data_IF_741034593934
#
_entry.id   IF_741034593934
#
_cell.length_a   1.000
_cell.length_b   1.000
_cell.length_c   1.000
_cell.angle_alpha   90.00
_cell.angle_beta   90.00
_cell.angle_gamma   90.00
#
_symmetry.space_group_name_H-M   'P 1'
#
loop_
_entity.id
_entity.type
_entity.pdbx_description
1 polymer ?
#
# COMPACT_ATOMS: atom_id res chain seq x y z
N UNK A 1 -8.71 -12.16 -7.41
CA UNK A 1 -8.12 -10.53 -6.99
C UNK A 1 -6.55 -10.84 -7.04
N UNK A 2 -5.74 -9.53 -7.67
CA UNK A 2 -4.38 -10.14 -7.42
C UNK A 2 -3.76 -9.01 -7.25
N UNK A 3 -2.83 -9.36 -6.40
CA UNK A 3 -1.41 -8.42 -5.71
C UNK A 3 -1.20 -7.58 -6.65
N UNK A 4 -1.24 -6.10 -7.00
CA UNK A 4 -0.11 -4.97 -8.00
C UNK A 4 0.80 -4.52 -7.38
N UNK A 5 0.70 -5.26 -6.20
CA UNK A 5 2.33 -4.49 -4.98
C UNK A 5 1.46 -2.95 -4.06
N UNK A 6 2.42 -2.44 -3.71
CA UNK A 6 1.95 -1.10 -2.61
C UNK A 6 1.61 -0.18 -3.07
N UNK A 7 0.32 0.75 -2.53
CA UNK A 7 -0.68 1.25 -2.63
C UNK A 7 0.00 2.80 -2.84
N UNK A 8 1.43 2.96 -2.14
CA UNK A 8 1.96 4.02 -2.49
C UNK A 8 2.90 4.11 -3.46
N UNK A 9 3.61 2.42 -4.19
CA UNK A 9 4.15 2.71 -5.20
C UNK A 9 3.05 3.52 -6.71
N UNK A 10 1.55 3.35 -6.47
CA UNK A 10 1.03 4.07 -7.58
C UNK A 10 -0.04 5.64 -7.31
N UNK A 11 0.18 5.51 -5.97
CA UNK A 11 -0.35 6.80 -5.70
C UNK A 11 0.24 7.96 -4.92
N UNK A 12 1.19 7.60 -4.15
CA UNK A 12 2.28 8.14 -3.25
C UNK A 12 2.97 8.69 -3.92
N UNK A 13 3.57 10.43 -4.00
CA UNK A 13 4.66 11.23 -4.27
C UNK A 13 5.69 10.53 -4.34
N UNK A 14 6.43 9.86 -5.37
CA UNK A 14 7.42 9.16 -5.29
C UNK A 14 8.90 9.59 -4.92
N UNK A 15 9.17 9.23 -4.01
CA UNK A 15 9.69 9.95 -2.79
C UNK A 15 11.48 8.85 -3.29
N UNK A 16 11.98 8.49 -3.87
CA UNK A 16 13.16 7.10 -3.89
C UNK A 16 14.62 7.51 -2.73
N UNK A 17 14.27 8.37 -1.78
CA UNK A 17 14.92 8.71 -0.88
C UNK A 17 14.51 8.69 0.73
N UNK A 18 13.16 8.73 0.67
CA UNK A 18 12.22 8.35 1.82
C UNK A 18 12.36 6.79 2.20
N UNK A 19 12.93 6.39 3.47
CA UNK A 19 12.27 5.15 4.17
C UNK A 19 10.93 4.93 3.78
N UNK A 20 10.38 3.85 3.70
CA UNK A 20 9.04 3.74 3.32
C UNK A 20 8.08 3.46 4.69
N UNK A 21 8.96 3.12 5.88
CA UNK A 21 8.59 3.15 7.33
C UNK A 21 8.23 4.71 7.68
N UNK A 22 9.03 5.25 6.97
CA UNK A 22 8.45 7.42 7.48
C UNK A 22 7.15 7.23 6.56
N UNK A 23 6.85 6.81 5.35
CA UNK A 23 5.72 6.99 4.71
C UNK A 23 4.64 6.89 4.80
N UNK A 24 4.49 5.10 6.29
CA UNK A 24 3.67 4.81 6.89
C UNK A 24 3.25 5.49 8.26
N UNK A 25 3.88 6.38 8.02
CA UNK A 25 3.44 7.87 9.24
C UNK A 25 2.34 8.84 8.30
N UNK A 26 2.48 9.08 7.48
CA UNK A 26 1.95 9.78 6.48
C UNK A 26 0.69 9.40 5.61
N UNK A 27 0.75 8.16 5.44
CA UNK A 27 -0.24 7.34 4.42
C UNK A 27 -1.57 7.09 4.74
N UNK A 28 -1.68 7.69 5.80
CA UNK A 28 -3.60 7.37 5.98
C UNK A 28 -3.74 6.21 6.70
N UNK A 29 -2.74 5.11 6.94
CA UNK A 29 -3.30 3.78 7.89
C UNK A 29 -2.60 3.60 8.89
N UNK A 30 -3.27 4.39 10.08
CA UNK A 30 -2.39 4.71 11.03
C UNK A 30 -2.09 3.57 12.15
N UNK A 31 -2.14 2.04 11.34
CA UNK A 31 -1.95 0.83 12.09
C UNK A 31 -1.10 0.09 11.38
N UNK A 32 -0.74 0.43 9.93
CA UNK A 32 -0.10 -0.74 9.35
C UNK A 32 1.03 -0.59 9.52
N UNK A 33 1.91 0.77 10.16
CA UNK A 33 3.50 0.97 10.72
C UNK A 33 3.66 -0.11 12.29
N UNK A 34 2.70 0.22 13.11
CA UNK A 34 2.51 -0.68 14.30
C UNK A 34 2.59 -2.04 14.28
N UNK A 35 1.42 -2.85 13.45
CA UNK A 35 1.15 -3.86 12.71
C UNK A 35 1.91 -4.09 12.34
N UNK A 36 2.81 -3.88 11.56
CA UNK A 36 3.89 -4.28 10.26
C UNK A 36 2.87 -4.88 8.90
N UNK A 37 1.62 -3.76 9.23
CA UNK A 37 0.90 -4.50 7.83
C UNK A 37 1.33 -3.32 6.77
N UNK A 38 1.48 -3.75 5.25
CA UNK A 38 1.53 -3.26 3.85
C UNK A 38 -0.22 -2.99 3.07
N UNK A 39 -0.68 -1.44 3.03
CA UNK A 39 -1.57 -1.48 2.13
C UNK A 39 -0.74 -1.67 0.71
N UNK A 40 -1.47 -2.92 0.22
CA UNK A 40 -1.56 -3.43 -1.30
C UNK A 40 -2.39 -3.29 -1.89
N UNK A 41 -2.43 -2.79 -3.39
CA UNK A 41 -3.35 -2.84 -4.03
C UNK A 41 -3.69 -3.64 -5.08
N UNK A 42 -4.99 -4.62 -4.58
CA UNK A 42 -5.48 -5.47 -5.29
C UNK A 42 -6.64 -4.84 -6.80
N UNK A 43 -6.39 -5.49 -7.60
CA UNK A 43 -6.91 -6.04 -8.89
C UNK A 43 -7.66 -6.77 -9.40
N UNK A 44 -9.07 -6.42 -10.01
CA UNK A 44 -9.45 -7.20 -10.02
C UNK A 44 -9.31 -7.70 -11.93
N UNK A 45 -8.91 -8.73 -12.49
CA UNK A 45 -8.64 -9.33 -13.88
C UNK A 45 -10.11 -9.14 -14.25
N UNK A 46 -11.06 -9.20 -13.91
CA UNK A 46 -12.49 -10.08 -14.12
C UNK A 46 -13.69 -8.65 -14.23
N UNK A 47 -13.16 -7.81 -13.37
CA UNK A 47 -14.22 -6.36 -13.64
C UNK A 47 -13.55 -5.41 -14.20
N UNK A 48 -12.05 -5.54 -12.98
CA UNK A 48 -10.97 -4.17 -13.58
C UNK A 48 -11.21 -3.36 -12.06
N UNK A 49 -11.48 -3.65 -11.35
CA UNK A 49 -12.16 -2.49 -9.97
C UNK A 49 -11.09 -3.37 -8.60
N UNK A 50 -10.35 -1.94 -8.76
CA UNK A 50 -9.41 -1.88 -7.73
C UNK A 50 -9.39 -1.43 -6.50
N UNK A 51 -9.21 -2.49 -5.01
CA UNK A 51 -9.22 -2.44 -3.55
C UNK A 51 -7.78 -2.50 -3.18
N UNK A 52 -7.82 -1.79 -1.57
CA UNK A 52 -6.69 -1.50 -1.47
C UNK A 52 -6.82 -2.61 0.27
N UNK A 53 -5.63 -3.80 0.11
CA UNK A 53 -5.83 -4.63 1.47
C UNK A 53 -4.41 -4.34 2.28
N UNK A 54 -4.59 -4.53 3.69
CA UNK A 54 -3.83 -4.18 4.40
C UNK A 54 -3.19 -5.65 4.25
N UNK A 55 -1.85 -6.21 4.19
CA UNK A 55 -1.48 -7.39 4.58
C UNK A 55 -0.09 -7.45 5.30
N UNK A 56 -0.13 -8.53 6.35
CA UNK A 56 1.30 -8.67 6.70
C UNK A 56 2.42 -9.19 6.12
N UNK A 57 3.49 -8.60 5.97
CA UNK A 57 4.75 -8.86 5.59
C UNK A 57 5.72 -9.91 5.86
#
# INVERSE_FOLDING_TARGET
>A
MENNGREADFYDDYSPYMPIDQMKLEDGYPTDFAEGECPHLFKCSNCGSSQVFLIKE
#
